data_IF_371016134782
#
_entry.id   IF_371016134782
#
_cell.length_a   1.000
_cell.length_b   1.000
_cell.length_c   1.000
_cell.angle_alpha   90.00
_cell.angle_beta   90.00
_cell.angle_gamma   90.00
#
_symmetry.space_group_name_H-M   'P 1'
#
loop_
_entity.id
_entity.type
_entity.pdbx_description
1 polymer ?
#
# COMPACT_ATOMS: atom_id res chain seq x y z
N UNK A 1 10.78 -13.22 4.09
CA UNK A 1 10.14 -11.96 3.43
C UNK A 1 9.01 -12.50 2.49
N UNK A 2 7.71 -11.83 2.24
CA UNK A 2 6.85 -12.17 0.93
C UNK A 2 7.47 -10.85 -0.05
N UNK A 3 7.57 -12.15 -0.81
CA UNK A 3 8.54 -11.15 -2.53
C UNK A 3 7.51 -11.13 -3.57
N UNK A 4 7.05 -10.43 -3.60
CA UNK A 4 6.29 -9.90 -5.11
C UNK A 4 6.96 -11.23 -5.88
N UNK A 5 6.20 -11.90 -6.91
CA UNK A 5 6.55 -12.45 -7.81
C UNK A 5 6.89 -12.01 -9.46
N UNK A 6 8.41 -11.34 -9.82
CA UNK A 6 8.65 -11.11 -10.65
C UNK A 6 8.30 -11.28 -12.27
N UNK A 7 7.89 -12.74 -12.13
CA UNK A 7 7.66 -13.37 -13.39
C UNK A 7 6.10 -12.93 -13.53
N UNK A 8 5.90 -12.85 -13.39
CA UNK A 8 4.39 -12.77 -13.83
C UNK A 8 4.01 -11.11 -14.08
N UNK A 9 2.97 -10.96 -15.00
CA UNK A 9 2.12 -9.39 -15.43
C UNK A 9 2.56 -8.66 -14.69
N UNK A 10 2.57 -7.19 -14.92
CA UNK A 10 2.66 -6.11 -13.80
C UNK A 10 1.62 -5.70 -13.00
N UNK A 11 0.34 -5.94 -13.44
CA UNK A 11 -1.24 -6.11 -12.91
C UNK A 11 -0.97 -7.18 -11.93
N UNK A 12 -0.43 -8.59 -11.96
CA UNK A 12 -0.58 -9.52 -10.76
C UNK A 12 0.31 -9.05 -9.79
N UNK A 13 1.98 -8.71 -10.16
CA UNK A 13 2.54 -7.94 -8.85
C UNK A 13 2.22 -6.72 -8.33
N UNK A 14 1.27 -5.78 -8.95
CA UNK A 14 0.72 -4.93 -8.42
C UNK A 14 -0.82 -5.04 -7.21
N UNK A 15 -1.49 -6.01 -7.68
CA UNK A 15 -2.34 -6.82 -6.88
C UNK A 15 -0.95 -7.42 -5.85
N UNK A 16 -0.63 -8.33 -5.93
CA UNK A 16 0.60 -8.95 -4.84
C UNK A 16 1.02 -8.05 -3.62
N UNK A 17 1.19 -6.63 -4.22
CA UNK A 17 1.77 -5.89 -3.63
C UNK A 17 1.02 -4.93 -3.13
N UNK A 18 0.16 -4.57 -3.18
CA UNK A 18 -1.27 -3.90 -2.90
C UNK A 18 -1.83 -4.58 -1.59
N UNK A 19 -2.57 -6.21 -1.57
CA UNK A 19 -2.48 -7.14 -1.00
C UNK A 19 -1.54 -7.81 0.31
N UNK A 20 -0.06 -7.41 0.10
CA UNK A 20 0.91 -7.74 1.20
C UNK A 20 0.56 -6.19 2.11
N UNK A 21 0.83 -5.12 1.01
CA UNK A 21 0.76 -3.45 2.16
C UNK A 21 -0.43 -3.78 3.13
N UNK A 22 -1.43 -4.11 2.13
CA UNK A 22 -2.67 -4.03 3.26
C UNK A 22 -2.90 -4.78 4.34
N UNK A 23 -2.42 -6.45 3.93
CA UNK A 23 -2.20 -7.11 4.86
C UNK A 23 -1.04 -6.69 6.45
N UNK A 24 -0.51 -6.01 6.07
CA UNK A 24 1.28 -5.90 6.72
C UNK A 24 0.73 -4.13 7.69
N UNK A 25 -0.14 -3.36 7.11
CA UNK A 25 -0.73 -2.31 8.04
C UNK A 25 -1.27 -2.57 8.64
N UNK A 26 -2.56 -3.72 8.75
CA UNK A 26 -3.71 -4.33 9.54
C UNK A 26 -3.07 -4.86 10.39
N UNK A 27 -2.13 -6.03 10.26
CA UNK A 27 -0.78 -6.82 11.69
C UNK A 27 -0.38 -5.65 12.01
N UNK A 28 0.18 -4.36 11.49
CA UNK A 28 0.97 -3.50 12.33
C UNK A 28 0.16 -2.76 13.70
N UNK A 29 -0.87 -2.33 12.81
CA UNK A 29 -2.06 -1.51 13.98
C UNK A 29 -2.52 -2.75 15.04
N UNK A 30 -2.56 -3.69 14.86
CA UNK A 30 -3.17 -4.78 15.47
C UNK A 30 -2.04 -5.18 17.06
N UNK A 31 -0.80 -4.87 16.21
CA UNK A 31 0.38 -4.81 17.27
C UNK A 31 0.80 -3.72 17.87
N UNK A 32 0.53 -2.35 17.63
CA UNK A 32 0.19 -1.25 18.15
C UNK A 32 -0.40 -1.17 19.67
N UNK A 33 1.08 -0.48 20.48
CA UNK A 33 0.98 -0.33 22.01
C UNK A 33 -0.21 0.58 22.16
N UNK A 34 -0.05 1.71 21.39
CA UNK A 34 -0.96 2.91 21.88
C UNK A 34 -2.70 2.21 20.87
N UNK A 35 -3.66 1.66 21.23
CA UNK A 35 -4.74 1.81 20.92
C UNK A 35 -5.65 2.49 20.72
N UNK A 36 -5.78 3.93 20.91
CA UNK A 36 -6.08 5.10 20.44
C UNK A 36 -5.82 5.57 19.34
N UNK A 37 -4.90 5.79 18.97
CA UNK A 37 -4.40 5.77 17.63
C UNK A 37 -4.17 4.92 16.50
N UNK A 38 -4.60 3.52 17.18
CA UNK A 38 -4.52 2.12 16.19
C UNK A 38 -6.38 2.46 15.51
N UNK A 39 -6.79 2.68 16.55
CA UNK A 39 -8.58 2.99 15.80
C UNK A 39 -9.02 3.95 15.24
N UNK A 40 -8.01 4.97 15.30
CA UNK A 40 -8.26 6.17 14.42
C UNK A 40 -7.66 5.77 13.22
N UNK A 41 -6.28 5.15 13.19
CA UNK A 41 -5.73 5.03 11.79
C UNK A 41 -6.66 3.99 11.21
N UNK A 42 -8.00 2.97 11.64
CA UNK A 42 -8.75 2.10 11.42
C UNK A 42 -9.97 2.91 10.51
N UNK A 43 -9.92 3.90 11.24
CA UNK A 43 -11.40 4.89 10.89
C UNK A 43 -10.85 5.53 9.60
N UNK A 44 -9.93 6.20 10.19
CA UNK A 44 -9.50 7.65 9.10
C UNK A 44 -8.68 7.40 7.81
N UNK A 45 -8.05 6.18 7.92
CA UNK A 45 -6.87 5.50 6.73
C UNK A 45 -7.43 4.13 7.09
N UNK A 46 -8.29 3.65 6.50
CA UNK A 46 -8.88 2.56 6.10
C UNK A 46 -8.11 1.94 4.67
N UNK A 47 -8.02 0.73 4.82
CA UNK A 47 -8.28 -0.25 3.70
C UNK A 47 -8.44 0.26 2.26
N UNK A 48 -8.17 0.83 0.97
CA UNK A 48 -8.99 1.21 0.06
C UNK A 48 -8.47 0.20 -1.05
N UNK A 49 -9.91 -0.37 -1.81
CA UNK A 49 -10.08 -1.46 -2.35
C UNK A 49 -9.15 -1.23 -3.86
N UNK A 50 -8.36 -2.44 -4.73
CA UNK A 50 -7.90 -2.17 -5.78
C UNK A 50 -8.20 -1.53 -6.62
N UNK A 51 -9.53 -1.74 -7.32
CA UNK A 51 -10.09 -1.11 -7.88
C UNK A 51 -10.20 0.80 -7.92
N UNK A 52 -10.00 1.05 -5.97
CA UNK A 52 -9.77 2.49 -6.38
C UNK A 52 -8.96 2.84 -6.79
N UNK A 53 -7.66 2.44 -6.51
CA UNK A 53 -6.21 2.91 -7.50
C UNK A 53 -6.40 2.54 -8.72
N UNK A 54 -6.52 1.50 -9.23
CA UNK A 54 -6.68 1.79 -10.46
C UNK A 54 -7.72 2.76 -11.53
N UNK A 55 -8.40 2.87 -11.12
CA UNK A 55 -9.75 4.56 -11.10
C UNK A 55 -8.62 6.13 -10.54
N UNK A 56 -8.60 6.20 -9.75
CA UNK A 56 -7.75 6.75 -9.72
C UNK A 56 -6.38 7.20 -9.95
N UNK A 57 -5.78 6.18 -10.61
CA UNK A 57 -4.34 6.51 -11.63
C UNK A 57 -5.08 6.47 -13.16
N UNK A 58 -6.10 5.75 -13.42
CA UNK A 58 -6.66 5.80 -14.66
C UNK A 58 -7.25 8.16 -14.71
N UNK A 59 -7.61 8.39 -13.71
CA UNK A 59 -8.41 9.66 -13.81
C UNK A 59 -6.59 10.86 -13.89
N UNK A 60 -5.84 10.11 -13.37
CA UNK A 60 -4.23 10.73 -13.37
C UNK A 60 -4.05 11.02 -14.69
N UNK A 61 -4.30 10.17 -15.46
CA UNK A 61 -3.87 9.73 -16.99
C UNK A 61 -2.76 8.72 -17.07
N UNK A 62 -3.06 8.01 -16.09
CA UNK A 62 -1.91 6.74 -16.06
C UNK A 62 -2.95 5.17 -17.01
N UNK A 63 -2.34 4.60 -18.19
CA UNK A 63 -3.28 3.63 -18.64
C UNK A 63 -2.22 2.06 -18.57
N UNK A 64 -2.61 1.06 -18.91
CA UNK A 64 -2.19 0.06 -19.25
C UNK A 64 -0.77 -0.60 -18.04
N UNK A 65 0.00 -0.87 -18.55
CA UNK A 65 1.00 -1.11 -17.63
C UNK A 65 1.50 -0.16 -16.74
N UNK A 66 1.64 1.27 -17.28
CA UNK A 66 1.90 2.32 -16.41
C UNK A 66 0.81 2.86 -15.23
N UNK A 67 -0.46 2.65 -15.43
CA UNK A 67 -1.15 2.56 -14.32
C UNK A 67 -0.89 1.43 -13.50
N UNK A 68 -0.32 0.14 -13.56
CA UNK A 68 -0.29 -0.74 -12.73
C UNK A 68 1.55 -0.87 -11.73
N UNK A 69 2.05 0.00 -12.83
CA UNK A 69 3.72 0.31 -12.35
C UNK A 69 3.66 1.61 -10.93
N UNK A 70 2.57 2.36 -11.65
CA UNK A 70 2.21 3.81 -10.10
C UNK A 70 1.52 2.96 -9.34
N UNK A 71 0.84 1.43 -9.50
CA UNK A 71 0.02 0.81 -8.10
C UNK A 71 1.23 0.13 -7.42
N UNK A 72 2.29 -0.58 -8.12
CA UNK A 72 3.05 -1.52 -6.98
C UNK A 72 4.72 -0.42 -6.66
N UNK A 73 4.71 0.95 -7.25
CA UNK A 73 5.45 1.52 -6.35
C UNK A 73 5.08 2.37 -5.29
N UNK A 74 3.57 2.36 -5.88
CA UNK A 74 3.27 3.43 -4.83
C UNK A 74 2.63 2.39 -3.48
N UNK A 75 2.44 1.08 -3.69
CA UNK A 75 2.28 0.18 -2.95
C UNK A 75 3.69 -0.42 -1.89
N UNK A 76 4.60 -0.58 -2.32
CA UNK A 76 5.96 -0.90 -1.91
C UNK A 76 6.95 0.26 -1.13
N UNK A 77 6.42 1.36 -1.58
CA UNK A 77 7.16 2.65 -0.82
C UNK A 77 6.69 2.84 0.36
N UNK A 78 7.93 2.97 1.48
CA UNK A 78 7.76 3.25 2.35
C UNK A 78 7.38 4.73 2.72
N UNK A 79 6.61 4.98 4.22
CA UNK A 79 6.25 6.28 4.61
C UNK A 79 7.47 7.50 5.06
N UNK A 80 7.84 8.03 4.36
CA UNK A 80 8.80 9.09 4.68
C UNK A 80 8.65 9.87 5.66
N UNK A 81 7.61 10.19 5.84
CA UNK A 81 7.22 11.06 7.24
C UNK A 81 7.42 10.32 8.45
N UNK A 82 6.41 9.03 8.30
CA UNK A 82 6.57 8.10 9.26
C UNK A 82 7.67 8.11 9.53
N UNK A 83 8.54 7.28 8.61
CA UNK A 83 9.86 6.97 9.04
C UNK A 83 10.96 7.82 9.86
N UNK A 84 11.51 9.14 9.56
CA UNK A 84 11.22 10.58 9.86
C UNK A 84 10.92 10.72 11.93
N UNK A 85 9.55 10.65 11.85
CA UNK A 85 8.98 10.40 12.97
C UNK A 85 9.36 9.51 14.11
N UNK A 86 10.15 8.20 13.65
CA UNK A 86 10.33 7.22 14.45
C UNK A 86 11.93 7.07 14.37
N UNK A 87 12.52 8.67 13.94
CA UNK A 87 13.97 7.82 13.80
C UNK A 87 14.53 7.24 12.70
N UNK A 88 13.95 6.77 12.06
CA UNK A 88 14.52 5.97 10.84
C UNK A 88 14.97 6.91 9.44
N UNK A 89 16.65 7.02 8.52
CA UNK A 89 17.23 7.57 7.76
C UNK A 89 16.40 6.42 6.69
#
# INVERSE_FOLDING_TARGET
MNKIDKSLSIKDQAIQAHSLRNKYRTQARKLMKDRKLARHLDINNYNLSFEYYENKYLKQGYSDNSLYKKILDSSTRSNKLVNKSLGMI
#
